data_IF_998969702152
#
_entry.id   IF_998969702152
#
_cell.length_a   1.000
_cell.length_b   1.000
_cell.length_c   1.000
_cell.angle_alpha   90.00
_cell.angle_beta   90.00
_cell.angle_gamma   90.00
#
_symmetry.space_group_name_H-M   'P 1'
#
loop_
_entity.id
_entity.type
_entity.pdbx_description
1 polymer ?
#
# COMPACT_ATOMS: atom_id res chain seq x y z
N UNK A 1 -17.07 -28.04 -9.26
CA UNK A 1 -16.07 -27.77 -10.59
C UNK A 1 -14.77 -26.69 -9.71
N UNK A 2 -13.59 -26.92 -10.21
CA UNK A 2 -12.70 -26.81 -9.71
C UNK A 2 -12.06 -25.57 -10.62
N UNK A 3 -12.12 -24.57 -10.61
CA UNK A 3 -11.15 -23.17 -11.11
C UNK A 3 -9.85 -23.16 -10.54
N UNK A 4 -9.26 -24.51 -11.46
CA UNK A 4 -8.04 -23.33 -11.65
C UNK A 4 -7.92 -21.73 -11.53
N UNK A 5 -7.69 -21.08 -11.08
CA UNK A 5 -7.68 -19.84 -11.08
C UNK A 5 -6.03 -19.26 -11.49
N UNK A 6 -5.69 -19.95 -12.81
CA UNK A 6 -4.42 -19.47 -13.33
C UNK A 6 -4.61 -18.00 -13.15
N UNK A 7 -3.79 -17.48 -12.54
CA UNK A 7 -2.91 -16.31 -12.28
C UNK A 7 -2.26 -15.72 -13.54
N UNK A 8 -3.03 -14.60 -13.87
CA UNK A 8 -2.72 -14.77 -16.01
C UNK A 8 -1.25 -13.97 -15.58
N UNK A 9 -0.36 -14.30 -16.66
CA UNK A 9 1.23 -13.98 -16.31
C UNK A 9 1.65 -12.27 -16.17
N UNK A 10 0.66 -11.87 -16.26
CA UNK A 10 0.18 -10.22 -15.79
C UNK A 10 0.65 -9.84 -14.39
N UNK A 11 -0.32 -10.27 -13.03
CA UNK A 11 -0.55 -10.50 -12.57
C UNK A 11 0.42 -10.49 -11.35
N UNK A 12 1.57 -11.97 -12.40
CA UNK A 12 2.45 -12.51 -11.55
C UNK A 12 3.58 -11.45 -11.69
N UNK A 13 3.70 -10.74 -12.88
CA UNK A 13 4.71 -9.91 -13.27
C UNK A 13 4.17 -8.71 -12.08
N UNK A 14 3.17 -7.69 -11.67
CA UNK A 14 2.51 -6.97 -10.85
C UNK A 14 3.31 -6.90 -9.77
N UNK A 15 2.74 -8.76 -8.88
CA UNK A 15 3.30 -8.97 -7.54
C UNK A 15 4.30 -8.80 -7.50
N UNK A 16 5.73 -9.20 -8.51
CA UNK A 16 6.86 -9.47 -8.21
C UNK A 16 7.17 -8.30 -8.49
N UNK A 17 7.22 -7.12 -9.27
CA UNK A 17 7.47 -5.62 -9.15
C UNK A 17 7.25 -5.16 -8.20
N UNK A 18 5.58 -5.23 -7.25
CA UNK A 18 5.50 -5.09 -5.94
C UNK A 18 6.45 -5.23 -4.75
N UNK A 19 6.76 -6.46 -5.14
CA UNK A 19 7.77 -7.00 -3.87
C UNK A 19 9.29 -7.05 -3.97
N UNK A 20 9.58 -6.95 -5.62
CA UNK A 20 10.79 -6.21 -5.65
C UNK A 20 10.56 -4.54 -5.00
N UNK A 21 10.00 -3.42 -5.30
CA UNK A 21 9.54 -2.15 -5.06
C UNK A 21 10.14 -2.15 -3.13
N UNK A 22 8.93 -3.30 -2.39
CA UNK A 22 8.79 -3.11 -1.34
C UNK A 22 10.41 -4.10 -0.72
N UNK A 23 10.95 -4.62 -1.53
CA UNK A 23 12.21 -5.41 -0.81
C UNK A 23 13.62 -3.97 -0.96
N UNK A 24 13.30 -3.61 -2.20
CA UNK A 24 14.39 -2.37 -2.40
C UNK A 24 14.03 -1.25 -1.06
N UNK A 25 12.71 -0.26 -0.98
CA UNK A 25 12.43 0.44 0.09
C UNK A 25 13.04 -0.36 1.41
N UNK A 26 12.34 -1.82 1.87
CA UNK A 26 13.23 -2.01 3.52
C UNK A 26 14.34 -1.79 3.52
N UNK A 27 15.13 -1.72 2.27
CA UNK A 27 16.35 -1.81 2.07
C UNK A 27 17.14 0.22 2.58
N UNK A 28 15.97 0.75 1.61
CA UNK A 28 16.78 2.27 1.55
C UNK A 28 16.15 2.66 3.40
N UNK A 29 14.90 2.44 3.48
CA UNK A 29 14.32 3.43 4.54
C UNK A 29 14.92 2.69 6.28
N UNK A 30 14.75 3.19 6.96
CA UNK A 30 14.40 2.54 8.60
C UNK A 30 13.43 2.07 8.86
N UNK A 31 13.10 0.21 9.66
CA UNK A 31 12.24 -0.44 9.54
C UNK A 31 11.05 0.60 10.68
N UNK A 32 11.63 0.98 11.71
CA UNK A 32 10.87 1.87 11.99
C UNK A 32 10.08 3.27 11.62
N UNK A 33 10.09 3.53 10.27
CA UNK A 33 9.65 5.00 9.29
C UNK A 33 8.94 3.69 8.15
N UNK A 34 9.04 2.60 7.90
CA UNK A 34 8.32 1.96 7.17
C UNK A 34 6.95 1.71 7.05
N UNK A 35 6.27 2.27 8.37
CA UNK A 35 4.63 1.78 8.32
C UNK A 35 4.31 3.78 7.57
N UNK A 36 5.08 4.83 7.93
CA UNK A 36 4.92 5.99 7.09
C UNK A 36 4.92 6.04 5.78
N UNK A 37 5.90 4.80 5.40
CA UNK A 37 6.26 5.15 3.77
C UNK A 37 5.42 4.87 2.90
N UNK A 38 4.50 5.62 2.05
CA UNK A 38 3.71 5.36 1.03
C UNK A 38 3.78 4.68 0.30
N UNK A 39 4.88 4.31 -0.26
CA UNK A 39 6.07 3.51 -1.28
C UNK A 39 5.51 1.87 -0.64
N UNK A 40 5.52 1.61 0.62
CA UNK A 40 5.93 0.82 0.99
C UNK A 40 4.41 -0.07 1.22
N UNK A 41 3.48 1.29 1.70
CA UNK A 41 2.32 0.59 2.42
C UNK A 41 1.00 0.55 0.52
N UNK A 42 1.81 1.38 -0.55
CA UNK A 42 1.14 0.88 -2.16
C UNK A 42 1.39 -0.47 -2.49
N UNK A 43 3.04 -1.05 -2.43
CA UNK A 43 3.58 -2.09 -2.53
C UNK A 43 2.83 -3.21 -2.00
N UNK A 44 2.56 -3.25 -0.59
CA UNK A 44 1.60 -4.28 0.25
C UNK A 44 0.14 -4.63 0.12
N UNK A 45 -0.25 -3.36 -0.25
CA UNK A 45 -1.80 -3.36 -0.69
C UNK A 45 -1.82 -3.97 -2.21
N UNK A 46 -0.54 -3.68 -3.18
CA UNK A 46 -0.92 -4.15 -4.55
C UNK A 46 -0.34 -5.84 -4.24
N UNK A 47 0.25 -6.30 -3.25
CA UNK A 47 0.43 -7.51 -3.33
C UNK A 47 -1.27 -8.57 -2.77
N UNK A 48 -1.58 -7.71 -1.70
CA UNK A 48 -2.61 -8.21 -1.28
C UNK A 48 -3.95 -8.29 -2.14
N UNK A 49 -4.01 -6.94 -2.59
CA UNK A 49 -5.00 -7.17 -3.95
C UNK A 49 -5.45 -8.12 -4.82
N UNK A 50 -3.60 -8.17 -5.17
CA UNK A 50 -3.77 -9.68 -6.23
C UNK A 50 -4.25 -10.89 -5.51
N UNK A 51 -3.28 -11.23 -4.38
CA UNK A 51 -3.91 -12.58 -3.90
C UNK A 51 -5.09 -12.99 -2.67
N UNK A 52 -6.23 -11.44 -3.06
CA UNK A 52 -7.74 -11.35 -2.77
C UNK A 52 -8.23 -11.67 -4.08
N UNK A 53 -7.75 -11.42 -5.42
CA UNK A 53 -8.83 -11.60 -6.65
C UNK A 53 -10.08 -10.71 -6.14
N UNK A 54 -11.24 -11.37 -7.04
CA UNK A 54 -12.70 -11.27 -6.75
C UNK A 54 -13.14 -11.64 -5.19
N UNK A 55 -12.33 -11.58 -4.07
CA UNK A 55 -12.99 -11.88 -2.73
C UNK A 55 -13.64 -10.67 -2.56
N UNK A 56 -15.15 -10.89 -1.93
CA UNK A 56 -15.77 -9.76 -1.30
C UNK A 56 -14.57 -8.94 -0.25
N UNK A 57 -13.85 -9.61 0.56
CA UNK A 57 -12.86 -8.81 1.35
C UNK A 57 -12.03 -7.98 0.73
N UNK A 58 -11.63 -7.67 -0.64
CA UNK A 58 -11.11 -6.92 -1.36
C UNK A 58 -11.63 -5.20 -1.20
N UNK A 59 -12.75 -5.24 -1.31
CA UNK A 59 -13.03 -4.32 -0.85
C UNK A 59 -12.65 -3.48 0.36
N UNK A 60 -12.77 -4.27 1.51
CA UNK A 60 -12.56 -4.09 3.03
C UNK A 60 -11.36 -3.68 2.83
N UNK A 61 -10.24 -4.10 2.45
CA UNK A 61 -8.76 -4.25 2.34
C UNK A 61 -8.12 -2.96 1.44
N UNK A 62 -9.32 -2.78 0.29
CA UNK A 62 -8.54 -1.58 -0.65
C UNK A 62 -9.35 -0.10 0.24
N UNK A 63 -10.78 -0.01 1.44
CA UNK A 63 -10.79 1.12 2.04
C UNK A 63 -9.75 1.22 3.37
N UNK A 64 -9.34 0.14 4.12
CA UNK A 64 -8.73 -0.12 4.81
C UNK A 64 -6.91 0.95 4.77
N UNK A 65 -6.83 0.20 3.20
CA UNK A 65 -5.28 0.77 3.29
C UNK A 65 -6.02 2.27 2.39
N UNK A 66 -6.84 2.76 1.91
CA UNK A 66 -7.16 4.19 1.45
C UNK A 66 -7.27 4.95 2.89
N UNK A 67 -7.60 4.72 4.21
CA UNK A 67 -8.05 4.89 4.66
C UNK A 67 -6.54 5.51 6.12
N UNK A 68 -5.76 4.40 5.39
CA UNK A 68 -4.43 4.53 6.17
C UNK A 68 -3.19 5.33 5.46
N UNK A 69 -3.72 5.59 3.99
CA UNK A 69 -2.80 6.30 3.37
C UNK A 69 -3.13 7.80 3.62
N UNK A 70 -4.49 7.78 3.89
CA UNK A 70 -5.24 9.42 3.84
C UNK A 70 -4.62 9.61 5.00
N UNK A 71 -4.46 8.68 6.09
CA UNK A 71 -4.49 9.38 6.99
C UNK A 71 -2.93 9.38 7.70
N UNK A 72 -1.70 8.86 6.67
CA UNK A 72 -0.67 9.00 6.70
C UNK A 72 0.16 10.75 6.08
N UNK A 73 -0.60 10.69 5.18
CA UNK A 73 -1.18 11.61 4.00
C UNK A 73 -0.89 13.04 4.59
N UNK A 74 -2.87 12.96 5.94
CA UNK A 74 -3.10 14.26 6.85
C UNK A 74 -1.84 14.39 7.71
N UNK A 75 -1.30 13.53 8.30
CA UNK A 75 -0.30 13.56 9.42
C UNK A 75 1.05 14.60 8.58
N UNK A 76 1.00 13.95 7.69
CA UNK A 76 2.35 14.80 6.91
C UNK A 76 2.00 16.15 6.81
N UNK A 77 0.99 15.74 6.04
CA UNK A 77 0.20 17.53 5.79
C UNK A 77 0.03 18.37 7.07
N UNK A 78 -0.82 18.01 7.81
CA UNK A 78 -1.38 18.36 9.02
C UNK A 78 -0.31 19.79 9.58
N UNK A 79 0.40 19.07 9.70
CA UNK A 79 1.92 20.83 10.45
C UNK A 79 2.04 21.60 9.30
N UNK A 80 1.84 21.22 7.91
CA UNK A 80 2.42 22.52 6.66
C UNK A 80 1.02 23.19 6.73
N UNK A 81 -0.67 22.05 6.41
CA UNK A 81 -2.06 23.11 6.72
C UNK A 81 -1.41 23.75 7.90
N UNK A 82 -1.45 23.53 9.02
CA UNK A 82 -1.09 24.11 10.54
C UNK A 82 -0.64 25.61 10.18
N UNK A 83 0.47 25.47 9.62
CA UNK A 83 1.74 26.51 9.89
C UNK A 83 0.98 27.79 8.75
N UNK A 84 -0.04 27.25 7.89
CA UNK A 84 -0.56 28.31 6.81
C UNK A 84 -1.95 28.90 7.62
N UNK A 85 -2.25 27.97 8.43
CA UNK A 85 -3.03 28.92 9.81
C UNK A 85 -2.39 29.76 10.63
N UNK A 86 -1.33 29.68 10.80
CA UNK A 86 -0.22 30.24 11.89
C UNK A 86 -0.75 29.84 13.57
N UNK A 87 -1.13 28.36 13.00
CA UNK A 87 -0.74 27.67 14.76
C UNK A 87 0.34 26.39 14.19
N UNK A 88 1.04 26.70 15.73
CA UNK A 88 2.52 26.10 15.46
C UNK A 88 2.65 24.64 16.55
#
# INVERSE_FOLDING_TARGET
>A
MNVKREIPGRQVAEVLAAVALLLWRIWDVPLDRLWRDWVAVLALFWIAAVALGDSPRRASVLAAVAAGLMGIYAWGQAPHALALFGLR
#
